data_IF_519970432464
#
_entry.id   IF_519970432464
#
_cell.length_a   1.000
_cell.length_b   1.000
_cell.length_c   1.000
_cell.angle_alpha   90.00
_cell.angle_beta   90.00
_cell.angle_gamma   90.00
#
_symmetry.space_group_name_H-M   'P 1'
#
loop_
_entity.id
_entity.type
_entity.pdbx_description
1 polymer ?
#
# COMPACT_ATOMS: atom_id res chain seq x y z
N UNK A 1 10.27 8.03 -21.52
CA UNK A 1 9.63 6.48 -21.88
C UNK A 1 9.99 5.87 -22.80
N UNK A 2 9.58 4.53 -22.85
CA UNK A 2 9.69 3.52 -23.99
C UNK A 2 8.50 3.52 -24.37
N UNK A 3 7.56 4.02 -25.11
CA UNK A 3 6.38 4.60 -25.57
C UNK A 3 5.61 2.95 -25.79
N UNK A 4 6.35 2.05 -25.91
CA UNK A 4 6.12 0.68 -25.88
C UNK A 4 5.50 -0.22 -25.31
N UNK A 5 6.00 -0.04 -23.76
CA UNK A 5 5.67 -0.84 -22.84
C UNK A 5 3.82 -0.60 -22.42
N UNK A 6 3.78 0.46 -21.81
CA UNK A 6 2.24 1.36 -22.02
C UNK A 6 1.22 0.91 -23.15
N UNK A 7 2.05 1.02 -24.33
CA UNK A 7 0.88 0.77 -25.73
C UNK A 7 0.74 -0.55 -25.71
N UNK A 8 1.55 -1.72 -25.48
CA UNK A 8 1.68 -2.74 -25.78
C UNK A 8 0.72 -3.58 -24.43
N UNK A 9 0.84 -3.09 -23.04
CA UNK A 9 -0.39 -3.51 -22.03
C UNK A 9 -1.39 -2.91 -22.37
N UNK A 10 -1.78 -1.84 -23.16
CA UNK A 10 -3.50 -1.29 -23.64
C UNK A 10 -3.20 -1.80 -24.93
N UNK A 11 -2.45 -2.57 -25.42
CA UNK A 11 -3.52 -3.18 -26.75
C UNK A 11 -3.99 -4.28 -26.19
N UNK A 12 -3.05 -5.58 -25.26
CA UNK A 12 -3.51 -7.03 -24.26
C UNK A 12 -4.76 -6.55 -23.80
N UNK A 13 -5.50 -5.68 -23.33
CA UNK A 13 -6.31 -5.20 -22.38
C UNK A 13 -7.28 -4.85 -23.71
N UNK A 14 -7.41 -4.07 -24.25
CA UNK A 14 -8.53 -3.74 -25.56
C UNK A 14 -8.47 -5.29 -25.97
N UNK A 15 -7.73 -5.85 -26.89
CA UNK A 15 -8.28 -7.55 -27.17
C UNK A 15 -9.21 -8.11 -26.00
N UNK A 16 -8.66 -7.60 -24.61
CA UNK A 16 -9.35 -9.02 -23.67
C UNK A 16 -10.78 -8.25 -23.55
N UNK A 17 -10.76 -6.97 -23.37
CA UNK A 17 -12.25 -6.01 -23.42
C UNK A 17 -12.89 -6.35 -24.14
N UNK A 18 -12.57 -6.58 -25.22
CA UNK A 18 -13.46 -7.02 -26.75
C UNK A 18 -13.53 -8.27 -27.17
N UNK A 19 -13.25 -9.34 -26.03
CA UNK A 19 -13.35 -10.49 -26.32
C UNK A 19 -12.05 -11.41 -27.52
N UNK A 20 -11.37 -10.34 -28.25
CA UNK A 20 -10.35 -11.13 -28.84
C UNK A 20 -9.38 -12.32 -27.95
N UNK A 21 -9.35 -12.52 -27.06
CA UNK A 21 -8.67 -12.96 -26.21
C UNK A 21 -8.87 -13.18 -25.12
N UNK A 22 -8.84 -14.31 -24.26
CA UNK A 22 -9.10 -14.55 -22.91
C UNK A 22 -8.23 -14.31 -22.01
N UNK A 23 -8.88 -14.33 -20.50
CA UNK A 23 -8.05 -14.14 -19.62
C UNK A 23 -6.15 -14.79 -19.55
N UNK A 24 -6.40 -15.99 -19.51
CA UNK A 24 -5.50 -16.80 -19.95
C UNK A 24 -4.38 -16.11 -21.29
N UNK A 25 -4.89 -15.84 -22.06
CA UNK A 25 -3.95 -15.18 -23.71
C UNK A 25 -3.37 -13.89 -23.00
N UNK A 26 -4.52 -13.08 -22.24
CA UNK A 26 -3.89 -11.67 -21.68
C UNK A 26 -2.63 -11.74 -20.74
N UNK A 27 -2.95 -12.57 -19.63
CA UNK A 27 -1.98 -12.96 -19.11
C UNK A 27 -0.84 -13.48 -19.50
N UNK A 28 -0.75 -14.16 -20.31
CA UNK A 28 0.55 -14.90 -20.99
C UNK A 28 0.96 -13.69 -22.23
N UNK A 29 0.66 -12.84 -22.55
CA UNK A 29 0.68 -11.76 -23.35
C UNK A 29 1.65 -10.61 -22.62
N UNK A 30 1.37 -10.34 -21.67
CA UNK A 30 1.99 -9.62 -20.80
C UNK A 30 3.03 -10.22 -20.37
N UNK A 31 3.17 -11.31 -19.74
CA UNK A 31 3.96 -11.85 -18.61
C UNK A 31 5.17 -12.36 -19.85
N UNK A 32 4.73 -12.46 -21.40
CA UNK A 32 6.02 -12.39 -22.35
C UNK A 32 6.40 -10.97 -22.94
N UNK A 33 6.14 -9.97 -22.33
CA UNK A 33 6.86 -8.57 -22.65
C UNK A 33 8.40 -8.99 -21.94
N UNK A 34 9.44 -8.24 -22.65
CA UNK A 34 10.50 -7.89 -21.76
C UNK A 34 10.53 -6.54 -21.26
N UNK A 35 10.26 -6.90 -19.89
CA UNK A 35 10.43 -5.66 -18.81
C UNK A 35 11.87 -5.50 -17.88
N UNK A 36 12.21 -4.29 -17.05
CA UNK A 36 12.41 -4.17 -16.29
C UNK A 36 11.94 -4.19 -14.83
N UNK A 37 12.55 -4.44 -13.91
CA UNK A 37 12.27 -4.90 -12.50
C UNK A 37 10.80 -4.57 -12.22
N UNK A 38 10.86 -3.20 -11.90
CA UNK A 38 9.53 -2.59 -11.52
C UNK A 38 8.67 -2.62 -12.05
N UNK A 39 8.68 -2.42 -13.32
CA UNK A 39 7.99 -2.32 -14.59
C UNK A 39 7.25 -4.23 -15.20
N UNK A 40 8.08 -5.11 -14.67
CA UNK A 40 7.71 -6.86 -14.35
C UNK A 40 6.91 -6.32 -12.62
N UNK A 41 6.98 -6.00 -11.87
CA UNK A 41 6.39 -5.92 -10.85
C UNK A 41 4.57 -5.08 -11.15
N UNK A 42 4.84 -4.41 -11.82
CA UNK A 42 3.87 -4.10 -12.48
C UNK A 42 2.77 -4.60 -13.13
N UNK A 43 3.35 -5.53 -14.18
CA UNK A 43 2.76 -6.54 -15.06
C UNK A 43 2.28 -7.46 -14.14
N UNK A 44 2.71 -7.97 -12.85
CA UNK A 44 2.41 -9.33 -12.25
C UNK A 44 1.27 -8.66 -11.45
N UNK A 45 1.06 -7.34 -10.87
CA UNK A 45 0.03 -6.80 -10.46
C UNK A 45 -1.17 -6.65 -11.03
N UNK A 46 -0.87 -6.38 -12.54
CA UNK A 46 -2.33 -6.17 -13.61
C UNK A 46 -2.56 -7.53 -14.00
N UNK A 47 -1.48 -8.72 -14.19
CA UNK A 47 -2.39 -9.87 -14.38
C UNK A 47 -3.01 -10.60 -13.63
N UNK A 48 -2.88 -10.14 -12.01
CA UNK A 48 -3.44 -10.64 -11.12
C UNK A 48 -4.71 -9.84 -11.13
N UNK A 49 -4.93 -8.71 -11.20
CA UNK A 49 -6.19 -8.36 -11.47
C UNK A 49 -6.91 -8.80 -12.13
N UNK A 50 -6.33 -8.97 -14.15
CA UNK A 50 -7.32 -9.74 -14.98
C UNK A 50 -7.36 -11.16 -14.63
N UNK A 51 -7.14 -11.24 -13.47
CA UNK A 51 -7.26 -12.88 -12.98
C UNK A 51 -8.78 -12.73 -12.40
N UNK A 52 -8.93 -11.81 -11.43
CA UNK A 52 -10.05 -11.60 -10.62
C UNK A 52 -10.59 -10.60 -10.64
N UNK A 53 -10.61 -9.65 -11.49
CA UNK A 53 -11.92 -8.28 -11.71
C UNK A 53 -13.10 -8.78 -12.94
N UNK A 54 -14.02 -8.58 -12.59
CA UNK A 54 -15.10 -8.89 -13.27
C UNK A 54 -15.39 -7.86 -14.25
N UNK A 55 -15.81 -8.87 -15.78
CA UNK A 55 -15.92 -8.27 -16.57
C UNK A 55 -15.76 -6.64 -16.74
N UNK A 56 -17.19 -6.07 -15.77
CA UNK A 56 -18.25 -5.13 -15.78
C UNK A 56 -17.94 -5.09 -14.35
N UNK A 57 -18.44 -3.95 -13.94
CA UNK A 57 -18.87 -3.27 -12.56
C UNK A 57 -19.72 -3.69 -12.27
N UNK A 58 -19.49 -4.35 -10.48
CA UNK A 58 -21.09 -5.06 -9.79
C UNK A 58 -21.27 -3.52 -9.07
N UNK A 59 -22.38 -3.55 -9.01
CA UNK A 59 -22.84 -1.98 -8.44
C UNK A 59 -23.29 -2.39 -6.75
N UNK A 60 -23.00 -3.48 -6.31
CA UNK A 60 -23.41 -3.93 -4.79
C UNK A 60 -22.09 -3.06 -4.06
N UNK A 61 -22.33 -3.24 -2.79
CA UNK A 61 -21.60 -2.26 -1.80
C UNK A 61 -20.15 -3.23 -1.67
N UNK A 62 -19.50 -3.23 -1.78
CA UNK A 62 -18.27 -3.89 -1.20
C UNK A 62 -17.89 -3.30 0.34
N UNK A 63 -18.18 -4.73 0.80
CA UNK A 63 -17.59 -5.05 2.64
C UNK A 63 -15.76 -5.33 2.72
N UNK A 64 -15.57 -5.09 3.38
CA UNK A 64 -14.14 -4.38 3.69
C UNK A 64 -12.92 -5.70 2.85
N UNK A 65 -13.49 -7.30 3.63
CA UNK A 65 -13.12 -8.54 3.02
C UNK A 65 -13.15 -8.70 1.75
N UNK A 66 -14.32 -8.03 0.93
CA UNK A 66 -14.60 -8.17 -0.29
C UNK A 66 -13.96 -7.21 -1.32
N UNK A 67 -13.32 -6.54 -0.31
CA UNK A 67 -12.37 -5.05 -1.36
C UNK A 67 -10.92 -5.54 -1.05
N UNK A 68 -10.50 -6.24 0.33
CA UNK A 68 -9.30 -6.62 0.36
C UNK A 68 -8.57 -7.95 -0.97
N UNK A 69 -9.21 -8.82 -0.58
CA UNK A 69 -9.38 -9.80 -1.32
C UNK A 69 -9.31 -9.95 -2.73
N UNK A 70 -10.32 -8.89 -3.27
CA UNK A 70 -10.56 -9.08 -4.72
C UNK A 70 -9.90 -8.13 -5.17
N UNK A 71 -9.71 -6.36 -4.78
CA UNK A 71 -8.82 -5.71 -5.41
C UNK A 71 -7.62 -5.19 -4.78
N UNK A 72 -7.44 -5.29 -3.75
CA UNK A 72 -6.47 -4.46 -2.91
C UNK A 72 -5.04 -5.62 -3.07
N UNK A 73 -5.37 -7.25 -2.54
CA UNK A 73 -4.91 -7.69 -2.46
C UNK A 73 -3.97 -8.38 -3.72
N UNK A 74 -4.53 -8.46 -4.49
CA UNK A 74 -3.87 -9.16 -5.92
C UNK A 74 -3.04 -7.90 -6.61
N UNK A 75 -3.54 -6.75 -6.13
CA UNK A 75 -2.47 -5.68 -6.91
C UNK A 75 -1.52 -5.61 -6.37
N UNK A 76 -1.42 -5.06 -4.56
CA UNK A 76 -0.68 -4.89 -3.92
C UNK A 76 0.21 -6.32 -3.23
N UNK A 77 0.13 -7.20 -4.03
CA UNK A 77 0.99 -8.58 -3.98
C UNK A 77 1.66 -8.73 -5.20
N UNK A 78 1.23 -8.52 -6.24
CA UNK A 78 1.68 -8.50 -7.44
C UNK A 78 2.61 -6.94 -7.66
N UNK A 79 3.21 -6.53 -6.67
CA UNK A 79 3.48 -5.01 -6.37
C UNK A 79 5.03 -5.47 -5.46
N UNK A 80 4.50 -6.28 -4.51
CA UNK A 80 5.71 -6.44 -3.32
C UNK A 80 5.94 -8.11 -2.73
N UNK A 81 4.71 -8.45 -3.05
CA UNK A 81 5.68 -9.93 -3.08
C UNK A 81 6.55 -10.10 -3.78
N UNK A 82 8.04 -10.89 -3.19
CA UNK A 82 8.97 -11.74 -3.60
C UNK A 82 9.28 -12.67 -3.00
N UNK A 83 8.98 -13.54 -3.13
CA UNK A 83 9.15 -14.96 -2.17
C UNK A 83 10.82 -15.56 -2.68
N UNK A 84 11.54 -15.26 -3.52
CA UNK A 84 12.32 -15.52 -3.87
C UNK A 84 13.54 -13.99 -2.88
N UNK A 85 13.11 -13.51 -3.20
CA UNK A 85 14.24 -11.94 -1.81
C UNK A 85 13.22 -12.28 -0.41
N UNK A 86 12.53 -13.45 0.07
CA UNK A 86 11.46 -13.49 0.99
C UNK A 86 11.15 -12.52 1.47
N UNK A 87 10.49 -11.43 0.92
CA UNK A 87 9.39 -10.10 1.02
C UNK A 87 7.89 -10.90 1.23
N UNK A 88 7.11 -10.46 2.00
CA UNK A 88 5.61 -11.03 1.56
C UNK A 88 4.72 -9.84 2.28
N UNK A 89 4.15 -9.30 1.47
CA UNK A 89 2.67 -8.99 2.05
C UNK A 89 1.67 -9.74 2.75
N UNK A 90 1.14 -9.38 3.75
CA UNK A 90 0.23 -10.04 4.85
C UNK A 90 -1.17 -9.46 5.45
N UNK A 91 -2.01 -9.72 5.24
CA UNK A 91 -3.09 -9.28 5.98
C UNK A 91 -3.15 -10.15 7.16
N UNK A 92 -2.81 -9.45 8.48
CA UNK A 92 -2.37 -10.23 9.52
C UNK A 92 -3.17 -9.85 10.34
N UNK A 93 -3.81 -8.84 10.74
CA UNK A 93 -4.57 -8.05 11.80
C UNK A 93 -4.14 -8.65 13.51
N UNK A 94 -2.57 -9.09 13.16
CA UNK A 94 -1.91 -9.17 14.45
C UNK A 94 -0.50 -7.91 14.85
N UNK A 95 -0.60 -8.00 16.25
CA UNK A 95 0.36 -7.01 16.67
C UNK A 95 1.85 -7.22 15.93
N UNK A 96 2.75 -6.18 15.66
CA UNK A 96 3.33 -5.61 15.00
C UNK A 96 4.85 -6.82 15.50
N UNK A 97 5.74 -6.93 14.92
CA UNK A 97 6.86 -7.62 14.97
C UNK A 97 8.03 -6.92 16.02
N UNK A 98 7.73 -5.34 15.91
CA UNK A 98 8.14 -4.14 17.20
C UNK A 98 7.87 -4.39 17.92
N UNK A 99 6.51 -4.43 18.62
CA UNK A 99 5.41 -4.52 19.40
C UNK A 99 5.91 -5.86 19.98
N UNK A 100 6.04 -7.32 19.72
CA UNK A 100 6.03 -8.41 20.00
C UNK A 100 7.79 -8.77 20.89
N UNK A 101 8.21 -7.70 20.01
CA UNK A 101 9.60 -7.92 20.64
C UNK A 101 10.41 -7.12 22.01
N UNK A 102 10.04 -5.93 21.51
CA UNK A 102 10.25 -4.99 22.76
C UNK A 102 8.99 -4.90 23.57
N UNK A 103 7.96 -5.32 23.49
CA UNK A 103 7.05 -5.04 24.47
C UNK A 103 5.96 -3.36 24.33
N UNK A 104 5.38 -3.22 24.00
CA UNK A 104 4.09 -2.10 23.55
C UNK A 104 3.15 -2.79 23.55
N UNK A 105 2.44 -1.48 24.37
CA UNK A 105 1.14 -1.92 24.99
C UNK A 105 0.01 -1.24 24.49
N UNK A 106 -0.24 -0.89 23.68
CA UNK A 106 -1.89 -0.01 23.01
C UNK A 106 -2.29 -1.11 22.20
N UNK A 107 -2.01 -2.41 22.44
CA UNK A 107 -2.31 -3.57 21.29
C UNK A 107 -2.87 -3.50 20.39
N UNK A 108 -2.84 -2.24 19.38
CA UNK A 108 -2.50 -1.68 17.56
C UNK A 108 -2.33 -3.14 16.89
N UNK A 109 -3.11 -3.29 15.83
CA UNK A 109 -2.94 -4.20 14.73
C UNK A 109 -2.68 -3.36 13.40
N UNK A 110 -1.64 -3.53 12.81
CA UNK A 110 -2.43 -2.97 11.06
C UNK A 110 -3.24 -3.97 10.51
N UNK A 111 -4.21 -3.74 9.73
CA UNK A 111 -5.09 -4.56 8.62
C UNK A 111 -3.48 -5.70 7.95
N UNK A 112 -2.76 -4.86 7.24
CA UNK A 112 -1.38 -5.70 6.61
C UNK A 112 -0.42 -5.40 7.01
N UNK A 113 0.88 -5.81 6.35
CA UNK A 113 2.02 -5.32 6.90
C UNK A 113 3.14 -6.10 5.55
N UNK A 114 4.03 -5.44 5.17
CA UNK A 114 5.05 -5.81 4.22
C UNK A 114 6.24 -6.15 4.74
N UNK A 115 6.48 -7.73 5.06
CA UNK A 115 7.36 -8.75 5.99
C UNK A 115 8.60 -8.55 5.46
N UNK A 116 9.54 -8.78 5.46
CA UNK A 116 10.59 -9.63 5.12
C UNK A 116 11.05 -11.05 6.31
N UNK A 117 11.47 -12.43 5.79
CA UNK A 117 11.79 -13.35 6.12
C UNK A 117 13.40 -13.40 6.02
N UNK A 118 13.84 -14.46 6.83
CA UNK A 118 15.37 -14.86 7.19
C UNK A 118 15.04 -16.59 7.81
N UNK A 119 15.19 -17.30 6.35
CA UNK A 119 14.61 -18.83 6.75
C UNK A 119 12.75 -18.75 7.20
N UNK A 120 12.96 -19.26 8.09
CA UNK A 120 11.34 -19.76 8.84
C UNK A 120 11.19 -19.24 9.82
N UNK A 121 11.79 -17.69 9.51
CA UNK A 121 11.16 -16.80 10.92
C UNK A 121 11.33 -15.12 10.20
N UNK A 122 10.23 -14.24 10.78
CA UNK A 122 9.93 -12.89 10.18
C UNK A 122 10.78 -12.20 10.68
N UNK A 123 11.78 -11.19 9.72
CA UNK A 123 12.95 -10.60 10.30
C UNK A 123 12.35 -8.98 10.45
N UNK A 124 12.07 -8.55 9.86
CA UNK A 124 11.84 -7.11 9.98
C UNK A 124 10.68 -6.93 8.48
N UNK A 125 9.56 -5.96 9.21
CA UNK A 125 8.99 -5.02 8.45
C UNK A 125 9.18 -3.97 7.59
N UNK A 126 9.30 -3.78 6.23
CA UNK A 126 9.02 -2.16 5.65
C UNK A 126 7.68 -1.71 5.26
N UNK A 127 6.88 -2.06 5.10
CA UNK A 127 5.68 -1.34 5.08
C UNK A 127 4.34 -1.86 5.99
N UNK A 128 3.30 -1.22 6.16
CA UNK A 128 2.08 -1.00 7.14
C UNK A 128 1.12 -0.48 6.46
N UNK A 129 -0.54 -1.04 6.60
CA UNK A 129 -1.53 -0.51 5.93
C UNK A 129 -2.95 -0.62 6.75
N UNK A 130 -3.66 0.21 6.50
CA UNK A 130 -4.99 0.14 6.80
C UNK A 130 -6.09 -0.10 5.87
N UNK A 131 -7.18 -0.63 5.71
CA UNK A 131 -7.95 -0.89 4.54
C UNK A 131 -9.16 -0.58 4.98
N UNK A 132 -9.98 -0.01 4.47
CA UNK A 132 -11.52 0.72 5.06
C UNK A 132 -12.29 0.58 3.53
N UNK A 133 -13.50 0.15 3.95
CA UNK A 133 -14.93 -0.21 2.73
C UNK A 133 -14.70 1.21 2.25
N UNK A 134 -15.52 1.50 1.10
CA UNK A 134 -15.90 2.65 0.78
C UNK A 134 -17.27 3.77 1.28
N UNK A 135 -17.68 2.47 2.07
CA UNK A 135 -19.30 3.18 2.89
C UNK A 135 -18.68 4.49 4.42
N UNK A 136 -17.05 3.87 4.37
CA UNK A 136 -16.53 4.46 5.73
C UNK A 136 -15.85 6.11 4.77
N UNK A 137 -15.56 6.41 4.03
CA UNK A 137 -14.98 7.18 3.25
C UNK A 137 -15.39 8.58 4.08
N UNK A 138 -17.25 8.29 3.93
CA UNK A 138 -17.61 10.33 4.67
C UNK A 138 -17.26 9.92 6.40
N UNK A 139 -16.98 9.00 7.25
CA UNK A 139 -16.34 8.98 8.72
C UNK A 139 -14.69 9.54 8.37
N UNK A 140 -14.81 10.37 8.37
CA UNK A 140 -13.37 11.31 8.97
C UNK A 140 -12.80 10.42 10.22
N UNK A 141 -13.51 10.27 10.85
CA UNK A 141 -13.11 10.51 12.16
C UNK A 141 -12.09 9.01 12.09
N UNK A 142 -12.95 7.91 10.93
CA UNK A 142 -12.47 6.39 11.23
C UNK A 142 -11.19 6.45 10.13
N UNK A 143 -11.05 7.09 8.90
CA UNK A 143 -10.57 7.40 8.11
C UNK A 143 -8.90 8.24 8.48
N UNK A 144 -9.04 9.15 9.30
CA UNK A 144 -8.12 10.47 9.55
C UNK A 144 -7.39 9.13 11.25
N UNK A 145 -8.01 8.31 11.52
CA UNK A 145 -7.62 7.70 12.96
C UNK A 145 -6.49 6.00 12.38
N UNK A 146 -7.14 5.62 11.03
CA UNK A 146 -6.45 5.13 10.29
C UNK A 146 -5.01 5.52 10.18
N UNK A 147 -5.50 6.64 9.39
CA UNK A 147 -3.96 7.12 9.00
C UNK A 147 -3.06 7.16 9.84
N UNK A 148 -3.56 7.93 11.24
CA UNK A 148 -2.78 7.93 12.60
C UNK A 148 -2.19 6.84 12.54
N UNK A 149 -3.12 5.30 13.20
CA UNK A 149 -2.24 4.32 13.02
C UNK A 149 -1.08 3.89 12.39
N UNK A 150 -1.61 4.07 11.36
CA UNK A 150 -0.37 3.79 10.18
C UNK A 150 0.78 4.21 10.18
N UNK A 151 0.73 5.71 10.66
CA UNK A 151 1.73 7.03 10.77
C UNK A 151 2.40 6.27 12.37
N UNK A 152 1.73 5.86 13.41
CA UNK A 152 2.61 5.05 14.63
C UNK A 152 3.07 3.77 14.14
N UNK A 153 2.87 3.14 13.41
CA UNK A 153 3.33 2.07 13.24
C UNK A 153 4.31 1.59 12.57
N UNK A 154 4.60 2.87 11.29
CA UNK A 154 5.73 3.40 10.70
C UNK A 154 6.70 3.60 11.25
N UNK A 155 6.40 4.70 12.44
CA UNK A 155 7.28 5.24 13.74
C UNK A 155 7.93 4.46 14.05
N UNK A 156 7.49 3.05 14.79
CA UNK A 156 7.90 2.04 15.64
C UNK A 156 8.97 1.60 15.07
N UNK A 157 8.18 0.76 13.69
CA UNK A 157 9.26 0.51 12.76
C UNK A 157 10.40 0.88 12.49
N UNK A 158 10.20 2.49 12.02
CA UNK A 158 11.92 3.38 11.49
C UNK A 158 12.84 3.12 12.83
N UNK A 159 12.25 3.45 14.42
CA UNK A 159 12.80 3.41 15.34
C UNK A 159 13.43 1.81 15.66
N UNK A 160 12.96 1.28 15.44
CA UNK A 160 13.16 -0.27 16.17
C UNK A 160 14.13 -0.94 15.42
N UNK A 161 13.53 -0.89 14.21
CA UNK A 161 14.51 -2.01 13.27
C UNK A 161 15.36 -0.65 12.41
N UNK A 162 15.74 0.59 12.61
CA UNK A 162 16.62 0.89 12.04
C UNK A 162 16.15 1.20 10.41
N UNK A 163 15.38 1.72 9.75
CA UNK A 163 15.20 2.18 8.64
C UNK A 163 15.39 3.37 8.40
N UNK A 164 16.20 3.74 6.72
CA UNK A 164 16.21 4.58 6.46
C UNK A 164 14.42 6.07 6.01
N UNK A 165 13.31 4.96 5.71
CA UNK A 165 12.13 4.91 5.66
C UNK A 165 11.36 3.44 5.83
N UNK A 166 9.96 3.79 5.80
CA UNK A 166 9.39 2.60 6.39
C UNK A 166 7.82 3.07 5.01
N UNK A 167 7.42 2.11 4.74
CA UNK A 167 6.22 2.63 3.57
C UNK A 167 4.65 2.57 4.69
N UNK A 168 3.91 3.43 4.15
CA UNK A 168 2.45 3.63 4.51
C UNK A 168 1.67 3.34 3.59
N UNK A 169 0.56 2.71 3.80
CA UNK A 169 -0.22 2.16 2.62
C UNK A 169 -1.70 2.71 3.38
N UNK A 170 -2.73 3.47 2.49
CA UNK A 170 -4.31 3.91 3.24
C UNK A 170 -4.73 3.33 2.19
N UNK A 171 -5.65 2.74 2.64
CA UNK A 171 -6.84 2.12 1.40
C UNK A 171 -8.71 2.83 2.05
N UNK A 172 -8.94 3.38 1.11
CA UNK A 172 -10.35 3.31 1.10
C UNK A 172 -11.35 3.31 0.37
N UNK A 173 -12.11 2.49 0.28
CA UNK A 173 -12.65 1.80 -0.79
C UNK A 173 -11.61 1.38 -1.80
N UNK A 174 -11.61 1.55 -3.26
CA UNK A 174 -10.69 1.16 -3.93
C UNK A 174 -9.25 2.23 -4.38
N UNK A 175 -9.35 2.94 -3.60
CA UNK A 175 -8.31 4.14 -3.66
C UNK A 175 -7.65 3.76 -2.56
N UNK A 176 -5.95 3.72 -2.62
CA UNK A 176 -4.77 3.24 -2.38
C UNK A 176 -3.99 4.66 -2.68
N UNK A 177 -3.49 5.07 -1.04
CA UNK A 177 -2.68 6.04 -0.85
C UNK A 177 -1.36 5.56 -0.32
N UNK A 178 -0.41 5.96 -0.90
CA UNK A 178 0.92 5.37 -0.85
C UNK A 178 1.64 6.65 -0.08
N UNK A 179 2.33 6.48 0.89
CA UNK A 179 3.55 7.03 1.44
C UNK A 179 4.81 6.81 2.29
N UNK A 180 5.72 7.45 2.19
CA UNK A 180 6.82 7.15 2.59
C UNK A 180 6.90 7.93 4.40
N UNK A 181 7.30 7.07 4.83
CA UNK A 181 7.40 7.54 7.16
C UNK A 181 9.27 7.65 6.79
N UNK A 182 9.49 8.85 7.05
CA UNK A 182 11.41 9.04 6.78
C UNK A 182 11.47 10.34 8.24
N UNK A 183 12.93 9.83 8.89
CA UNK A 183 13.22 11.09 9.72
C UNK A 183 14.32 11.54 9.19
N UNK A 184 14.10 13.01 8.26
CA UNK A 184 15.41 13.59 7.51
C UNK A 184 16.36 14.55 8.38
N UNK A 185 15.09 14.54 9.87
CA UNK A 185 16.13 15.87 10.68
C UNK A 185 16.22 15.18 12.11
N UNK A 186 17.11 15.62 13.13
CA UNK A 186 17.10 15.46 14.56
C UNK A 186 15.39 15.75 14.97
N UNK A 187 14.62 14.46 15.09
CA UNK A 187 13.34 14.74 16.01
C UNK A 187 12.09 15.48 15.07
N UNK A 188 12.43 15.30 13.98
CA UNK A 188 11.73 15.77 12.85
C UNK A 188 10.98 14.70 12.08
N UNK A 189 9.89 14.00 12.41
CA UNK A 189 9.29 12.79 11.76
C UNK A 189 8.50 13.44 10.32
N UNK A 190 8.75 12.92 9.29
CA UNK A 190 7.76 13.11 8.23
C UNK A 190 7.25 12.00 7.26
N UNK A 191 5.50 12.19 7.04
CA UNK A 191 5.27 11.18 6.35
C UNK A 191 4.78 12.11 4.81
N UNK A 192 5.62 11.83 4.11
CA UNK A 192 5.04 12.46 2.37
C UNK A 192 4.13 11.65 2.03
N UNK A 193 3.20 11.95 1.25
CA UNK A 193 2.47 11.43 0.16
C UNK A 193 3.36 10.94 -0.82
N UNK A 194 3.25 10.09 -1.65
CA UNK A 194 3.91 9.57 -2.91
C UNK A 194 3.18 9.60 -3.99
N UNK A 195 1.79 8.76 -3.95
CA UNK A 195 1.34 9.02 -4.81
C UNK A 195 0.15 8.61 -4.58
N UNK A 196 -1.41 8.28 -5.28
CA UNK A 196 -2.60 8.61 -5.10
C UNK A 196 -3.46 7.61 -6.20
N UNK A 197 -4.00 6.35 -5.85
CA UNK A 197 -4.08 5.39 -7.21
C UNK A 197 -5.66 4.78 -7.09
N UNK A 198 -6.55 4.92 -7.84
CA UNK A 198 -7.47 4.20 -7.98
C UNK A 198 -7.90 3.17 -8.47
N UNK A 199 -8.17 1.66 -7.81
CA UNK A 199 -8.24 0.46 -8.62
C UNK A 199 -9.38 0.30 -9.49
N UNK A 200 -9.54 -0.20 -10.70
CA UNK A 200 -10.40 -0.32 -11.21
C UNK A 200 -11.29 -1.50 -10.71
N UNK A 201 -12.44 -1.04 -11.03
CA UNK A 201 -13.70 -1.94 -10.45
C UNK A 201 -14.11 -3.21 -11.27
N UNK A 202 -13.28 -3.37 -12.72
CA UNK A 202 -13.76 -4.18 -13.74
C UNK A 202 -12.80 -4.35 -15.04
N UNK A 203 -13.04 -4.91 -15.89
CA UNK A 203 -11.60 -5.04 -16.87
C UNK A 203 -11.88 -3.94 -18.00
N UNK A 204 -12.72 -3.56 -17.87
CA UNK A 204 -13.07 -1.88 -18.45
C UNK A 204 -11.95 -0.61 -17.57
N UNK A 205 -12.08 -0.73 -16.73
CA UNK A 205 -11.11 -0.09 -15.89
C UNK A 205 -9.60 -0.33 -15.79
N UNK A 206 -9.40 -1.20 -16.74
CA UNK A 206 -7.87 -1.90 -16.35
C UNK A 206 -6.56 -0.36 -17.17
N UNK A 207 -7.12 0.26 -18.23
CA UNK A 207 -6.74 0.91 -19.08
C UNK A 207 -6.20 2.67 -18.53
N UNK A 208 -7.11 2.88 -17.25
CA UNK A 208 -6.68 3.87 -16.68
C UNK A 208 -5.71 3.97 -15.70
N UNK A 209 -5.65 2.35 -14.75
CA UNK A 209 -4.38 1.99 -14.10
C UNK A 209 -3.41 1.68 -14.91
N UNK A 210 -3.15 1.43 -16.36
CA UNK A 210 -2.06 1.27 -16.92
C UNK A 210 -1.19 2.78 -17.05
N UNK A 211 -2.27 3.78 -17.40
CA UNK A 211 -1.76 5.50 -17.34
C UNK A 211 -1.33 5.86 -16.33
N UNK A 212 -1.80 4.86 -15.02
CA UNK A 212 -0.99 5.72 -13.62
C UNK A 212 0.39 5.45 -13.78
N UNK A 213 1.13 4.15 -14.34
CA UNK A 213 2.41 3.35 -14.27
C UNK A 213 3.47 4.49 -13.80
N UNK A 214 3.47 5.36 -14.29
CA UNK A 214 4.40 6.10 -13.44
C UNK A 214 4.47 6.84 -12.02
N UNK A 215 3.80 6.69 -11.76
CA UNK A 215 3.01 6.90 -10.08
C UNK A 215 3.62 5.91 -9.39
N UNK A 216 2.99 4.59 -10.05
CA UNK A 216 3.49 3.27 -9.10
C UNK A 216 5.30 2.81 -9.33
N UNK A 217 5.27 3.41 -10.69
CA UNK A 217 7.37 3.38 -10.61
C UNK A 217 7.87 3.94 -9.50
N UNK A 218 7.34 5.64 -9.39
CA UNK A 218 7.95 6.24 -8.37
C UNK A 218 7.41 5.59 -6.80
N UNK A 219 6.49 4.74 -6.58
CA UNK A 219 6.59 4.15 -4.88
C UNK A 219 7.78 3.15 -5.40
N UNK A 220 7.43 2.24 -6.16
CA UNK A 220 8.59 0.99 -6.38
C UNK A 220 9.97 1.79 -6.37
N UNK A 221 10.34 2.64 -6.48
CA UNK A 221 11.55 3.20 -6.47
C UNK A 221 11.99 4.35 -4.84
N UNK A 222 10.85 4.56 -4.49
CA UNK A 222 11.08 5.08 -2.91
C UNK A 222 11.02 3.59 -1.76
N UNK A 223 10.41 3.14 -2.89
CA UNK A 223 10.62 0.89 -1.60
C UNK A 223 11.73 0.86 -1.68
N UNK A 224 12.41 0.41 -2.74
CA UNK A 224 13.64 -0.26 -2.89
C UNK A 224 14.82 0.62 -2.65
N UNK A 225 14.94 2.06 -2.21
CA UNK A 225 15.92 2.72 -2.12
C UNK A 225 15.57 3.34 -0.89
N UNK A 226 14.65 3.31 -0.14
CA UNK A 226 14.53 4.18 1.04
C UNK A 226 13.90 3.12 2.57
N UNK A 227 13.19 1.95 2.09
CA UNK A 227 12.49 1.08 2.79
C UNK A 227 13.00 -0.08 3.36
N UNK A 228 14.48 0.47 3.61
CA UNK A 228 16.03 -0.65 3.64
C UNK A 228 16.72 -0.01 5.33
N UNK A 229 17.18 -1.37 5.73
CA UNK A 229 18.09 -1.18 7.05
C UNK A 229 19.00 0.59 6.42
N UNK A 230 18.96 1.45 7.81
CA UNK A 230 19.94 2.48 7.52
C UNK A 230 21.03 1.97 7.20
N UNK A 231 22.04 2.86 6.65
CA UNK A 231 23.11 2.79 5.90
C UNK A 231 23.95 3.74 7.51
N UNK A 232 23.68 4.24 8.04
CA UNK A 232 24.01 5.42 8.88
C UNK A 232 23.42 5.21 10.14
N UNK A 233 23.85 4.15 11.15
CA UNK A 233 23.10 3.53 12.42
C UNK A 233 23.36 4.30 13.50
N UNK A 234 24.34 5.23 13.29
CA UNK A 234 24.91 5.88 14.57
C UNK A 234 23.93 7.52 14.31
N UNK A 235 23.66 7.90 12.86
CA UNK A 235 22.91 9.07 13.04
C UNK A 235 21.20 8.51 13.05
N UNK A 236 20.89 7.39 12.71
CA UNK A 236 19.57 6.81 12.70
C UNK A 236 19.16 6.93 13.92
N UNK A 237 20.21 6.52 15.42
CA UNK A 237 20.03 6.60 16.57
C UNK A 237 19.63 7.72 17.27
N UNK A 238 21.03 8.98 16.77
CA UNK A 238 21.04 10.06 17.22
C UNK A 238 19.96 11.09 16.81
N UNK A 239 19.20 11.09 15.74
CA UNK A 239 17.95 11.64 15.19
C UNK A 239 16.78 11.26 15.98
N UNK A 240 16.54 10.00 16.70
CA UNK A 240 15.34 9.74 17.26
C UNK A 240 14.94 10.57 18.62
N UNK A 241 13.74 10.57 18.45
CA UNK A 241 12.66 10.84 20.18
C UNK A 241 11.94 9.90 20.45
N UNK A 242 11.80 10.09 21.69
CA UNK A 242 10.37 8.94 22.27
C UNK A 242 9.38 9.93 21.37
N UNK A 243 8.73 8.59 20.31
CA UNK A 243 7.61 8.71 20.28
C UNK A 243 6.26 8.05 20.88
N UNK A 244 5.05 9.78 21.05
CA UNK A 244 4.06 9.29 21.37
C UNK A 244 3.25 8.38 21.83
N UNK A 245 2.04 7.58 22.57
CA UNK A 245 1.67 6.45 22.98
C UNK A 245 0.41 7.09 21.95
N UNK A 246 -0.39 6.18 21.08
CA UNK A 246 -1.62 6.08 20.07
C UNK A 246 -2.53 7.11 21.13
N UNK A 247 -2.80 6.41 22.51
CA UNK A 247 -3.56 6.98 23.45
C UNK A 247 -3.73 8.25 23.63
N UNK A 248 -2.55 9.27 23.12
CA UNK A 248 -2.15 10.59 23.30
C UNK A 248 -3.33 11.28 22.09
N UNK A 249 -3.26 10.37 20.95
CA UNK A 249 -3.91 10.90 19.49
C UNK A 249 -5.30 11.02 19.61
N UNK A 250 -6.11 9.87 20.74
CA UNK A 250 -7.36 9.73 21.18
C UNK A 250 -8.06 10.77 21.74
N UNK A 251 -7.01 11.83 22.72
CA UNK A 251 -7.35 13.08 22.84
C UNK A 251 -7.63 13.84 22.12
N UNK A 252 -6.74 14.16 20.88
CA UNK A 252 -7.07 15.01 20.20
C UNK A 252 -8.55 14.31 19.28
N UNK A 253 -8.54 13.17 18.70
CA UNK A 253 -9.34 12.73 18.23
C UNK A 253 -11.00 12.59 18.55
N UNK A 254 -11.28 13.62 19.10
CA UNK A 254 -12.86 13.30 19.68
C UNK A 254 -13.73 12.82 18.95
N UNK A 255 -14.45 11.83 19.99
CA UNK A 255 -15.61 10.72 18.93
C UNK A 255 -16.79 12.00 19.19
N UNK A 256 -16.84 12.67 19.88
CA UNK A 256 -18.03 13.62 19.95
C UNK A 256 -17.63 15.27 18.49
N UNK A 257 -17.07 14.93 17.72
CA UNK A 257 -16.59 15.92 16.41
C UNK A 257 -17.43 15.19 15.58
N UNK A 258 -18.28 16.26 14.54
CA UNK A 258 -19.24 15.94 13.89
C UNK A 258 -18.10 15.29 12.52
N UNK A 259 -18.95 13.89 12.36
CA UNK A 259 -18.43 13.03 11.07
C UNK A 259 -18.08 13.52 10.02
N UNK A 260 -19.21 14.41 9.78
CA UNK A 260 -19.15 15.56 8.46
C UNK A 260 -18.36 17.01 8.24
N UNK A 261 -17.59 17.10 9.34
CA UNK A 261 -16.36 18.29 9.46
C UNK A 261 -15.72 18.32 8.29
N UNK A 262 -15.29 19.60 7.84
CA UNK A 262 -14.49 18.91 6.50
C UNK A 262 -12.64 19.29 6.65
N UNK A 263 -12.16 17.56 6.53
CA UNK A 263 -10.95 17.51 6.34
C UNK A 263 -10.50 17.76 5.28
N UNK A 264 -9.57 18.74 4.82
CA UNK A 264 -8.51 18.94 4.02
C UNK A 264 -7.83 17.30 3.12
N UNK A 265 -7.70 16.30 3.78
CA UNK A 265 -7.42 15.16 3.60
C UNK A 265 -8.82 14.40 2.11
N UNK A 266 -9.40 15.50 2.42
CA UNK A 266 -10.67 14.83 1.44
C UNK A 266 -10.26 13.97 -0.15
N UNK A 267 -10.54 12.98 0.40
CA UNK A 267 -10.30 12.25 -1.13
C UNK A 267 -11.64 12.28 -1.99
N UNK A 268 -11.29 13.10 -2.96
CA UNK A 268 -12.55 13.39 -3.99
C UNK A 268 -12.97 12.39 -4.49
N UNK A 269 -13.73 11.83 -4.15
CA UNK A 269 -14.91 10.40 -4.90
C UNK A 269 -16.20 10.79 -5.19
N UNK A 270 -16.04 10.79 -6.86
CA UNK A 270 -16.65 10.18 -7.82
C UNK A 270 -16.19 9.86 -8.88
#
# INVERSE_FOLDING_TARGET
>A
MPVNTVANMLATIDQLVTGNINRKGAVHAIDSLSLSAHKSMFAAALCSLIRKLPPLAIEEDLNESELCSRFVDPFLSGLFDDFDAGVYLRWTNETTLETKKHGNQDGLRPDMCITKSYGVKWSSSCGYGEAKASKQAEDHHVVCYDLLKVAAFCTNALDKQRFDGILGIQIVGRTIIFYVLLLPATKLYTMLRLAEIKLPDSLQGLPSLVTGLPNILSVLDVFDNLCISAKDIKRAIDCQTSTEPMSLFNLILSSSKDRKRPCHLKLRHN
#
